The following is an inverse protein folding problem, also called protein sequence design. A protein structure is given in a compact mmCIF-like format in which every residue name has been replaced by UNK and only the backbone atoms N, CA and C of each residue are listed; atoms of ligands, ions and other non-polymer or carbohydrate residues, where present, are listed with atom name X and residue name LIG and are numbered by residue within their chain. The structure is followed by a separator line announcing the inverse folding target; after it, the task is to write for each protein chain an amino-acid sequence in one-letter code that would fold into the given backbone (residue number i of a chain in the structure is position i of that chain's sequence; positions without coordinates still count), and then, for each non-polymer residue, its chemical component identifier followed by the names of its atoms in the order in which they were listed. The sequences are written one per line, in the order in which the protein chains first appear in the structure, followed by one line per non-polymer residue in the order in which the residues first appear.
data_IF_965137129682
#
_entry.id   IF_965137129682
#
_cell.length_a   1.000
_cell.length_b   1.000
_cell.length_c   1.000
_cell.angle_alpha   90.00
_cell.angle_beta   90.00
_cell.angle_gamma   90.00
#
_symmetry.space_group_name_H-M   'P 1'
#
loop_
_entity.id
_entity.type
_entity.pdbx_description
1 polymer ?
#
# COMPACT_ATOMS: atom_id res chain seq x y z
N UNK A 1 -12.56 -5.40 21.86
CA UNK A 1 -11.68 -4.15 21.90
C UNK A 1 -12.00 -3.50 22.79
N UNK A 2 -11.16 -2.91 23.49
CA UNK A 2 -11.32 -1.77 24.34
C UNK A 2 -11.47 -0.66 23.52
N UNK A 3 -12.05 0.53 22.93
CA UNK A 3 -12.02 1.56 22.33
C UNK A 3 -11.59 2.96 23.26
N UNK A 4 -10.23 3.44 23.23
CA UNK A 4 -9.58 4.32 24.33
C UNK A 4 -10.60 5.96 23.35
N UNK A 5 -10.99 6.50 24.25
CA UNK A 5 -11.55 7.74 24.41
C UNK A 5 -10.21 8.54 22.98
N UNK A 6 -10.49 9.31 22.16
CA UNK A 6 -9.89 10.19 20.95
C UNK A 6 -9.33 11.53 21.82
N UNK A 7 -9.65 11.84 22.69
CA UNK A 7 -8.75 12.88 23.62
C UNK A 7 -7.86 12.25 24.12
N UNK A 8 -7.68 11.30 24.58
CA UNK A 8 -6.25 10.32 25.13
C UNK A 8 -5.61 9.67 23.81
N UNK A 9 -6.05 9.51 23.21
CA UNK A 9 -5.08 9.27 21.60
C UNK A 9 -4.66 10.54 21.46
N UNK A 10 -5.19 11.30 21.51
CA UNK A 10 -4.59 12.89 21.07
C UNK A 10 -3.54 13.17 22.26
N UNK A 11 -3.67 12.97 23.68
CA UNK A 11 -2.60 13.13 24.57
C UNK A 11 -1.55 12.60 24.17
N UNK A 12 -1.93 11.19 24.42
CA UNK A 12 -0.59 10.29 23.65
C UNK A 12 0.11 10.39 22.56
N UNK A 13 -0.40 10.84 21.27
CA UNK A 13 0.69 11.05 20.35
C UNK A 13 1.35 12.30 20.69
N UNK A 14 0.65 13.88 21.83
CA UNK A 14 1.78 15.21 21.48
C UNK A 14 2.97 14.15 22.56
N UNK A 15 2.71 13.54 23.48
CA UNK A 15 3.43 13.00 24.70
C UNK A 15 5.03 12.03 24.35
N UNK A 16 4.43 11.25 22.88
CA UNK A 16 5.06 10.67 21.94
C UNK A 16 6.20 11.27 21.33
N UNK A 17 4.90 12.04 20.79
CA UNK A 17 5.94 13.14 19.59
C UNK A 17 6.93 14.08 20.03
N UNK A 18 6.67 14.97 21.52
CA UNK A 18 7.83 15.74 22.60
C UNK A 18 8.93 14.03 22.72
N UNK A 19 8.42 13.12 23.32
CA UNK A 19 9.83 12.25 23.33
C UNK A 19 11.16 12.55 21.93
N UNK A 20 10.41 12.82 21.41
CA UNK A 20 11.86 12.36 19.97
C UNK A 20 12.46 14.50 19.97
N UNK A 21 11.97 15.08 21.17
CA UNK A 21 12.44 16.26 20.75
C UNK A 21 14.28 16.09 21.28
N UNK A 22 14.96 15.11 21.77
CA UNK A 22 15.83 15.08 22.40
C UNK A 22 16.95 14.41 21.33
N UNK A 23 16.76 14.45 20.11
CA UNK A 23 17.49 13.42 18.72
C UNK A 23 16.77 14.74 17.47
N UNK A 24 16.77 15.50 17.85
CA UNK A 24 15.92 17.11 16.78
C UNK A 24 17.64 17.49 16.21
N UNK A 25 18.26 17.01 16.81
CA UNK A 25 20.05 17.12 16.36
C UNK A 25 20.90 16.46 15.22
N UNK A 26 19.69 15.46 14.92
CA UNK A 26 19.88 14.44 13.75
C UNK A 26 18.70 14.93 12.70
N UNK A 27 19.89 15.09 11.35
CA UNK A 27 19.08 15.37 10.20
C UNK A 27 17.16 14.43 10.05
N UNK A 28 16.75 15.27 9.04
CA UNK A 28 15.32 14.42 8.61
C UNK A 28 15.03 13.98 9.98
N UNK A 29 15.09 14.38 11.05
CA UNK A 29 14.50 13.64 12.32
C UNK A 29 13.40 14.76 12.28
N UNK A 30 12.53 15.64 11.84
CA UNK A 30 11.68 16.80 11.68
C UNK A 30 10.53 15.98 10.49
N UNK A 31 11.28 15.51 9.45
CA UNK A 31 11.05 14.83 8.41
C UNK A 31 10.16 13.44 8.91
N UNK A 32 10.86 12.78 9.65
CA UNK A 32 10.33 11.40 10.12
C UNK A 32 9.13 11.86 11.23
N UNK A 33 9.28 12.36 12.16
CA UNK A 33 8.27 13.01 12.90
C UNK A 33 6.72 13.26 12.01
N UNK A 34 7.07 14.43 11.33
CA UNK A 34 6.06 14.77 10.48
C UNK A 34 5.37 13.80 9.54
N UNK A 35 6.13 12.66 9.04
CA UNK A 35 5.80 11.65 8.63
C UNK A 35 5.11 10.38 8.68
N UNK A 36 5.03 10.67 10.22
CA UNK A 36 4.76 9.11 11.55
C UNK A 36 3.12 10.27 11.39
N UNK A 37 3.14 11.66 11.91
CA UNK A 37 1.88 11.81 12.32
C UNK A 37 1.17 12.16 10.85
N UNK A 38 1.23 12.42 9.96
CA UNK A 38 0.76 12.25 8.93
C UNK A 38 -0.50 10.94 8.53
N UNK A 39 -0.10 10.25 9.17
CA UNK A 39 -0.79 8.69 9.20
C UNK A 39 -2.19 8.93 9.60
N UNK A 40 -2.28 9.55 10.84
CA UNK A 40 -3.52 9.89 11.59
C UNK A 40 -4.46 10.08 10.75
N UNK A 41 -4.18 10.65 9.05
CA UNK A 41 -5.52 10.83 8.35
C UNK A 41 -4.89 10.28 6.97
N UNK A 42 -4.26 9.57 7.05
CA UNK A 42 -4.01 8.66 5.71
C UNK A 42 -5.16 7.95 5.11
N UNK A 43 -5.59 7.98 4.51
CA UNK A 43 -6.53 7.43 3.65
C UNK A 43 -6.22 5.65 3.26
N UNK A 44 -4.84 5.87 3.23
CA UNK A 44 -4.16 4.41 2.39
C UNK A 44 -4.18 3.50 3.73
N UNK A 45 -3.68 4.24 4.64
CA UNK A 45 -3.52 3.03 5.81
C UNK A 45 -4.78 2.93 6.66
N UNK A 46 -5.70 3.63 6.52
CA UNK A 46 -7.15 3.93 7.10
C UNK A 46 -7.95 2.76 6.70
N UNK A 47 -7.55 2.67 5.28
CA UNK A 47 -7.74 1.49 4.85
C UNK A 47 -7.91 0.06 4.91
N UNK A 48 -5.96 0.05 5.30
CA UNK A 48 -5.58 -0.98 5.79
C UNK A 48 -6.28 -1.81 6.72
N UNK A 49 -5.79 -0.94 7.76
CA UNK A 49 -6.33 -1.00 9.08
C UNK A 49 -7.49 -1.82 9.04
N UNK A 50 -8.62 -1.01 8.77
CA UNK A 50 -10.05 -0.88 8.53
C UNK A 50 -10.32 -3.28 7.74
N UNK A 51 -9.90 -2.96 6.35
CA UNK A 51 -10.19 -4.51 5.57
C UNK A 51 -9.22 -5.48 5.83
N UNK A 52 -7.91 -5.30 6.00
CA UNK A 52 -7.02 -6.57 6.42
C UNK A 52 -6.81 -6.82 7.43
N UNK A 53 -8.26 -8.41 7.64
CA UNK A 53 -7.93 -9.35 9.07
C UNK A 53 -6.71 -10.19 8.27
N UNK A 54 -5.73 -10.14 8.99
CA UNK A 54 -4.76 -10.97 8.84
C UNK A 54 -4.84 -12.48 9.29
N UNK A 55 -4.78 -13.32 8.21
CA UNK A 55 -5.22 -14.40 8.64
C UNK A 55 -4.14 -15.55 7.82
N UNK A 56 -3.41 -15.89 8.68
CA UNK A 56 -1.38 -16.39 8.40
C UNK A 56 -2.11 -17.12 6.97
N UNK A 57 -1.33 -16.43 6.03
CA UNK A 57 -1.07 -17.42 4.83
C UNK A 57 0.36 -16.85 4.31
N UNK A 58 1.18 -16.33 5.25
CA UNK A 58 2.67 -15.81 4.45
C UNK A 58 3.36 -16.90 4.42
N UNK A 59 3.31 -18.07 5.29
CA UNK A 59 4.34 -18.93 4.96
C UNK A 59 4.50 -19.77 3.25
N UNK A 60 3.68 -20.04 3.15
CA UNK A 60 3.69 -20.36 1.85
C UNK A 60 4.72 -19.90 0.42
N UNK A 61 4.76 -18.66 1.07
CA UNK A 61 5.30 -17.53 -0.50
C UNK A 61 7.35 -17.50 0.10
N UNK A 62 6.95 -17.28 1.35
CA UNK A 62 8.64 -16.90 2.24
C UNK A 62 9.66 -18.11 2.29
N UNK A 63 8.64 -19.01 2.05
CA UNK A 63 9.45 -20.44 1.50
C UNK A 63 10.43 -20.52 0.58
N UNK A 64 9.38 -20.28 -0.34
CA UNK A 64 10.57 -20.08 -2.03
C UNK A 64 11.32 -19.64 -2.62
N UNK A 65 11.40 -18.43 -1.67
CA UNK A 65 12.12 -17.14 -1.76
C UNK A 65 13.28 -17.05 -1.51
N UNK A 66 14.43 -17.19 -2.44
CA UNK A 66 16.07 -17.38 -2.44
C UNK A 66 16.52 -16.49 -1.20
N UNK A 67 15.98 -14.94 -1.01
CA UNK A 67 16.13 -14.11 -0.02
C UNK A 67 16.38 -14.52 1.36
N UNK A 68 14.50 -15.02 1.45
CA UNK A 68 14.13 -15.28 2.71
C UNK A 68 14.89 -16.64 3.06
N UNK A 69 14.88 -17.38 2.03
CA UNK A 69 15.68 -19.06 2.67
C UNK A 69 16.88 -18.68 2.99
N UNK A 70 18.05 -17.62 1.98
CA UNK A 70 19.48 -17.06 2.66
C UNK A 70 19.54 -16.65 3.98
N UNK A 71 18.41 -15.67 3.80
CA UNK A 71 18.20 -14.97 5.46
C UNK A 71 18.03 -16.03 6.61
N UNK A 72 17.30 -16.83 6.76
CA UNK A 72 16.58 -18.12 7.44
C UNK A 72 17.38 -18.63 7.88
N UNK A 73 18.30 -19.16 6.89
CA UNK A 73 19.47 -20.52 7.05
C UNK A 73 20.76 -20.03 8.20
N UNK A 74 21.05 -18.13 8.02
CA UNK A 74 21.77 -17.56 9.36
C UNK A 74 21.32 -16.80 10.09
N UNK A 75 20.32 -16.03 10.09
CA UNK A 75 19.54 -15.40 11.18
C UNK A 75 18.36 -17.02 12.04
N UNK A 76 17.72 -17.01 11.49
CA UNK A 76 16.52 -18.19 11.93
C UNK A 76 15.64 -17.49 11.93
N UNK A 77 14.17 -17.83 12.53
CA UNK A 77 12.74 -17.23 12.84
C UNK A 77 13.29 -16.04 14.29
N UNK A 78 13.86 -16.87 14.94
CA UNK A 78 14.04 -16.41 16.34
C UNK A 78 15.74 -16.00 16.58
N UNK A 79 16.04 -15.42 15.41
CA UNK A 79 17.61 -14.57 15.57
C UNK A 79 17.63 -13.11 16.45
N UNK A 80 16.40 -12.76 16.36
CA UNK A 80 16.51 -11.58 17.50
C UNK A 80 16.70 -11.65 18.61
N UNK A 81 16.57 -12.92 19.53
CA UNK A 81 16.82 -13.23 21.01
C UNK A 81 18.29 -13.44 20.79
N UNK A 82 18.83 -13.73 20.18
CA UNK A 82 20.37 -14.63 20.06
C UNK A 82 21.36 -13.55 19.82
N UNK A 83 20.83 -12.73 18.93
CA UNK A 83 21.73 -12.10 17.49
C UNK A 83 21.85 -10.13 18.38
N UNK A 84 23.04 -9.63 18.56
CA UNK A 84 23.17 -8.24 18.60
C UNK A 84 22.84 -7.42 17.84
N UNK A 85 22.27 -7.84 16.39
CA UNK A 85 21.88 -6.88 15.39
C UNK A 85 19.81 -7.14 15.59
N UNK A 86 19.67 -7.56 16.54
CA UNK A 86 17.90 -7.57 16.33
C UNK A 86 17.43 -8.40 15.34
N UNK A 87 18.27 -8.93 14.57
CA UNK A 87 17.35 -9.30 13.15
C UNK A 87 17.26 -11.00 13.32
N UNK A 88 16.04 -11.29 12.41
CA UNK A 88 15.66 -12.69 12.44
C UNK A 88 15.19 -12.97 10.42
N UNK A 89 14.95 -13.73 10.11
CA UNK A 89 14.26 -14.20 8.98
C UNK A 89 12.66 -13.44 8.71
N UNK A 90 12.16 -13.16 10.20
CA UNK A 90 10.70 -12.16 10.04
C UNK A 90 11.28 -11.13 9.40
N UNK A 91 12.35 -10.15 9.12
CA UNK A 91 12.93 -9.79 8.49
C UNK A 91 12.18 -9.14 7.64
N UNK A 92 12.38 -10.22 6.76
CA UNK A 92 12.56 -11.01 4.83
C UNK A 92 11.12 -10.80 4.75
N UNK A 93 10.19 -11.05 5.82
CA UNK A 93 8.76 -11.15 5.51
C UNK A 93 7.76 -9.75 6.01
N UNK A 94 8.54 -8.98 6.70
CA UNK A 94 8.29 -7.94 7.14
C UNK A 94 8.68 -6.73 6.06
N UNK A 95 9.50 -6.77 5.05
CA UNK A 95 9.52 -6.21 3.85
C UNK A 95 8.96 -6.46 2.84
N UNK A 96 8.64 -7.53 2.39
CA UNK A 96 7.44 -8.13 1.29
C UNK A 96 6.00 -7.59 2.08
N UNK A 97 6.01 -7.96 3.28
CA UNK A 97 4.72 -7.59 3.75
C UNK A 97 5.11 -5.92 3.60
N UNK A 98 5.57 -4.83 4.20
CA UNK A 98 5.47 -3.60 3.53
C UNK A 98 5.16 -3.32 2.00
N UNK A 99 5.77 -4.22 1.27
CA UNK A 99 5.64 -3.74 -0.17
C UNK A 99 4.20 -4.37 -0.33
N UNK A 100 3.42 -5.56 -0.28
CA UNK A 100 1.97 -6.00 -0.05
C UNK A 100 0.75 -5.24 0.20
N UNK A 101 1.57 -4.32 1.40
CA UNK A 101 0.52 -3.17 1.97
C UNK A 101 0.36 -2.16 1.43
N UNK A 102 1.40 -1.91 0.56
CA UNK A 102 1.31 -0.43 -0.38
C UNK A 102 0.54 -0.94 -1.67
N UNK A 103 0.73 -2.22 -1.93
CA UNK A 103 0.32 -2.51 -3.40
C UNK A 103 -1.13 -2.81 -3.20
N UNK A 104 -1.93 -3.05 -1.77
CA UNK A 104 -3.10 -3.39 -1.32
C UNK A 104 -3.60 -1.98 -1.35
N UNK A 105 -3.35 -0.96 -0.11
CA UNK A 105 -3.48 0.39 -0.06
C UNK A 105 -3.79 0.67 -2.09
N UNK A 106 -2.82 0.81 -2.74
CA UNK A 106 -3.75 1.55 -3.63
C UNK A 106 -4.51 0.78 -4.70
N UNK A 107 -4.49 -0.40 -4.71
CA UNK A 107 -5.51 -1.28 -5.35
C UNK A 107 -7.52 -1.22 -4.28
N UNK A 108 -6.96 -1.08 -3.31
CA UNK A 108 -8.05 -0.87 -2.65
C UNK A 108 -8.85 -2.09 -2.35
N UNK A 109 -7.85 -3.25 -2.30
CA UNK A 109 -8.36 -4.40 -2.16
C UNK A 109 -7.22 -5.76 -2.18
N UNK A 110 -7.28 -6.72 -1.35
CA UNK A 110 -6.56 -7.83 -1.38
C UNK A 110 -5.64 -8.35 -2.35
N UNK A 111 -4.70 -8.35 -2.47
CA UNK A 111 -3.83 -9.21 -3.27
C UNK A 111 -4.32 -10.31 -3.59
N UNK A 112 -4.30 -11.33 -4.92
CA UNK A 112 -4.72 -12.30 -5.71
C UNK A 112 -3.66 -13.17 -5.32
N UNK A 113 -3.74 -14.53 -4.82
CA UNK A 113 -2.09 -15.75 -5.15
C UNK A 113 -1.22 -14.91 -6.29
N UNK A 114 -1.18 -15.01 -6.94
CA UNK A 114 -0.96 -14.78 -8.36
C UNK A 114 0.05 -13.14 -8.14
N UNK A 115 -1.00 -12.14 -7.59
CA UNK A 115 -0.40 -10.89 -7.34
C UNK A 115 1.00 -10.80 -6.12
N UNK A 116 0.38 -11.99 -4.72
CA UNK A 116 1.54 -12.15 -4.07
C UNK A 116 2.36 -12.99 -4.22
N UNK A 117 2.59 -13.64 -5.10
CA UNK A 117 3.81 -14.14 -5.75
C UNK A 117 4.40 -13.50 -6.71
N UNK A 118 3.98 -12.25 -7.31
CA UNK A 118 4.63 -11.37 -8.10
C UNK A 118 5.60 -10.60 -7.26
N UNK A 119 4.83 -10.08 -5.97
CA UNK A 119 5.47 -9.75 -4.97
C UNK A 119 6.42 -10.35 -4.04
N UNK A 120 6.41 -11.62 -3.63
CA UNK A 120 7.63 -12.11 -3.50
C UNK A 120 8.48 -12.55 -4.01
N UNK A 121 8.34 -13.22 -5.46
CA UNK A 121 9.87 -12.76 -6.48
C UNK A 121 9.86 -11.95 -7.21
N UNK A 122 10.02 -10.76 -6.62
CA UNK A 122 10.38 -9.82 -7.16
C UNK A 122 12.00 -9.31 -6.97
N UNK A 123 12.70 -8.97 -8.02
CA UNK A 123 13.73 -8.20 -7.75
C UNK A 123 13.92 -7.22 -6.40
N UNK A 124 12.62 -6.30 -6.32
CA UNK A 124 12.36 -5.17 -5.11
C UNK A 124 13.10 -5.88 -3.96
N UNK A 125 12.56 -6.75 -3.50
CA UNK A 125 13.31 -6.93 -2.12
C UNK A 125 15.19 -6.82 -1.57
N UNK A 126 15.70 -7.70 -2.97
CA UNK A 126 17.01 -7.63 -3.23
C UNK A 126 17.59 -5.90 -3.79
N UNK A 127 16.84 -5.39 -4.16
CA UNK A 127 17.05 -3.98 -4.60
C UNK A 127 17.51 -2.92 -3.28
N UNK A 128 16.20 -3.11 -2.69
CA UNK A 128 15.63 -2.24 -1.66
C UNK A 128 17.34 -2.95 -0.18
N UNK A 129 17.52 -4.32 -0.50
CA UNK A 129 18.39 -4.79 0.88
C UNK A 129 19.93 -3.85 0.25
N UNK A 130 20.47 -3.55 -0.77
CA UNK A 130 21.92 -3.26 -1.30
C UNK A 130 21.83 -1.44 -1.41
N UNK A 131 20.47 -0.62 -1.59
CA UNK A 131 20.35 0.22 -2.07
C UNK A 131 19.38 1.49 -1.66
N UNK A 132 19.45 1.60 -0.50
CA UNK A 132 17.92 2.23 0.27
C UNK A 132 17.35 3.57 -0.68
N UNK A 133 18.52 4.39 -0.32
CA UNK A 133 18.06 5.51 -1.41
C UNK A 133 18.49 5.27 -2.65
N UNK A 134 18.11 4.82 -3.80
CA UNK A 134 18.84 4.13 -5.13
C UNK A 134 18.41 3.11 -5.62
N UNK A 135 17.80 2.22 -5.08
CA UNK A 135 17.47 0.57 -5.24
C UNK A 135 16.89 0.70 -6.92
N UNK A 136 16.50 1.64 -7.24
CA UNK A 136 16.09 1.52 -9.12
C UNK A 136 17.12 1.33 -9.75
N UNK A 137 18.94 2.02 -9.34
CA UNK A 137 19.82 1.66 -10.32
C UNK A 137 20.13 0.21 -9.83
N UNK A 138 20.23 -0.25 -8.68
CA UNK A 138 20.29 -1.60 -8.56
C UNK A 138 20.15 -2.60 -9.90
N UNK A 139 20.96 -2.89 -10.28
CA UNK A 139 21.16 -3.82 -11.94
C UNK A 139 22.08 -5.34 -11.33
N UNK A 140 23.10 -5.48 -10.28
CA UNK A 140 23.39 -6.40 -9.77
C UNK A 140 23.27 -6.77 -8.27
N UNK A 141 22.78 -7.95 -7.81
CA UNK A 141 22.55 -8.30 -6.20
C UNK A 141 22.73 -9.69 -6.04
N UNK A 142 24.20 -10.07 -6.84
CA UNK A 142 23.95 -11.41 -6.58
C UNK A 142 25.00 -12.15 -5.41
N UNK A 143 25.32 -10.28 -4.54
CA UNK A 143 26.02 -10.09 -3.30
C UNK A 143 25.22 -10.49 -2.42
N UNK A 144 24.03 -10.45 -2.72
CA UNK A 144 22.55 -10.85 -1.64
C UNK A 144 23.00 -12.27 -1.34
N UNK A 145 23.80 -13.41 -0.69
CA UNK A 145 23.80 -14.34 -0.11
C UNK A 145 23.89 -15.15 1.34
N UNK A 146 23.62 -15.84 1.89
CA UNK A 146 24.27 -16.46 2.88
C UNK A 146 25.56 -15.66 3.52
N UNK A 147 26.38 -15.16 2.94
CA UNK A 147 27.88 -14.53 3.36
C UNK A 147 27.40 -13.41 3.65
N UNK A 148 26.39 -12.19 2.92
CA UNK A 148 25.91 -10.94 3.39
C UNK A 148 25.25 -11.42 4.45
N UNK A 149 24.23 -11.71 4.60
CA UNK A 149 23.63 -12.45 6.22
C UNK A 149 24.41 -12.81 7.14
N UNK A 150 25.57 -13.50 6.68
CA UNK A 150 26.24 -13.97 7.65
C UNK A 150 27.18 -12.17 8.11
N UNK A 151 27.11 -11.29 7.68
CA UNK A 151 28.17 -9.85 7.55
C UNK A 151 27.55 -9.17 8.23
N UNK A 152 26.02 -8.76 7.75
CA UNK A 152 24.37 -8.38 8.82
C UNK A 152 24.41 -8.94 10.20
N UNK A 153 24.33 -9.67 10.46
CA UNK A 153 24.46 -10.64 11.52
C UNK A 153 24.93 -10.16 12.91
N UNK A 154 26.36 -9.21 12.51
CA UNK A 154 27.56 -8.96 13.21
C UNK A 154 27.14 -7.28 13.36
N UNK A 155 26.21 -7.17 12.84
CA UNK A 155 25.84 -5.51 12.91
C UNK A 155 25.64 -4.88 14.13
N UNK A 156 25.83 -4.69 15.23
CA UNK A 156 25.21 -3.79 16.27
C UNK A 156 24.70 -2.48 15.97
N UNK A 157 23.90 -2.41 17.34
CA UNK A 157 23.18 -1.55 17.74
C UNK A 157 23.60 -0.61 18.86
N UNK A 158 23.90 0.75 18.39
CA UNK A 158 24.69 1.35 19.61
C UNK A 158 23.00 1.96 20.76
N UNK A 159 23.50 1.94 22.33
CA UNK A 159 22.52 2.26 22.89
C UNK A 159 21.46 3.41 22.63
N UNK A 160 21.94 4.71 21.65
CA UNK A 160 21.66 5.78 21.63
C UNK A 160 20.72 5.26 20.52
N UNK A 161 21.08 4.86 19.64
CA UNK A 161 20.05 4.30 18.55
C UNK A 161 18.71 3.40 18.87
N UNK A 162 19.23 2.24 19.87
CA UNK A 162 18.02 1.48 20.47
C UNK A 162 16.67 2.34 21.01
N UNK A 163 17.65 3.52 21.86
CA UNK A 163 16.44 4.45 22.25
C UNK A 163 15.84 4.79 21.22
N UNK A 164 16.24 6.12 20.22
CA UNK A 164 15.66 6.53 19.45
C UNK A 164 14.77 5.53 18.54
N UNK A 165 14.96 4.11 17.79
CA UNK A 165 13.85 3.30 17.65
C UNK A 165 12.94 2.92 18.19
N UNK A 166 13.03 2.53 19.73
CA UNK A 166 12.24 2.56 21.20
C UNK A 166 11.27 3.42 21.10
N UNK A 167 11.37 4.71 20.58
CA UNK A 167 10.47 6.11 21.17
C UNK A 167 9.93 6.41 19.31
N UNK A 168 10.19 6.03 18.38
CA UNK A 168 9.98 6.15 17.14
C UNK A 168 8.73 5.15 16.76
N UNK A 169 8.99 3.72 17.10
CA UNK A 169 8.29 2.66 17.97
C UNK A 169 6.67 2.94 18.27
N UNK A 170 7.37 3.67 19.95
CA UNK A 170 6.36 3.73 20.86
C UNK A 170 5.12 5.07 20.01
N UNK A 171 6.02 6.20 19.19
CA UNK A 171 5.06 7.17 18.60
C UNK A 171 4.03 6.07 17.38
N UNK A 172 5.11 5.33 16.17
CA UNK A 172 4.03 4.67 15.01
C UNK A 172 3.00 4.02 16.21
N UNK A 173 3.55 2.68 17.15
CA UNK A 173 2.29 2.26 17.92
C UNK A 173 1.23 2.93 18.15
N UNK A 174 1.05 4.42 18.62
CA UNK A 174 0.37 4.92 19.03
C UNK A 174 -0.41 5.87 18.31
N UNK A 175 0.17 5.70 17.13
CA UNK A 175 -0.24 6.36 15.51
C UNK A 175 -1.43 5.01 15.30
N UNK A 176 -1.50 4.20 15.36
CA UNK A 176 -2.19 3.14 15.08
C UNK A 176 -3.08 2.83 16.06
N UNK A 177 -3.07 3.69 17.08
CA UNK A 177 -4.38 2.97 17.74
C UNK A 177 -5.65 3.65 17.32
N UNK A 178 -5.43 4.52 16.48
CA UNK A 178 -6.73 5.51 15.99
C UNK A 178 -7.27 4.65 14.96
N UNK A 179 -6.93 3.42 14.39
CA UNK A 179 -7.89 2.67 13.14
C UNK A 179 -7.71 1.04 14.19
N UNK A 180 -7.46 1.01 15.19
CA UNK A 180 -7.24 -0.45 16.33
C UNK A 180 -6.84 -1.27 15.57
N UNK A 181 -5.79 -0.50 14.53
CA UNK A 181 -4.73 -1.62 13.70
C UNK A 181 -4.08 -2.72 14.10
N UNK A 182 -4.44 -3.89 13.21
CA UNK A 182 -3.59 -5.29 13.95
C UNK A 182 -2.40 -4.98 14.26
N UNK A 183 -2.01 -5.76 15.38
CA UNK A 183 -0.78 -5.51 15.91
C UNK A 183 0.38 -6.20 15.15
N UNK A 184 0.04 -7.19 14.17
CA UNK A 184 1.06 -7.76 12.87
C UNK A 184 1.62 -6.40 11.90
N UNK A 185 -0.07 -5.94 11.65
CA UNK A 185 0.60 -4.93 10.76
C UNK A 185 1.70 -3.88 11.39
N UNK A 186 1.35 -3.31 12.53
CA UNK A 186 2.01 -1.97 12.98
C UNK A 186 3.36 -2.59 13.41
N UNK A 187 3.47 -4.21 13.81
CA UNK A 187 4.72 -4.23 13.89
C UNK A 187 5.82 -4.75 12.92
N UNK A 188 5.18 -5.10 11.74
CA UNK A 188 6.20 -5.56 10.51
C UNK A 188 6.59 -4.07 10.08
N UNK A 189 6.05 -2.93 10.49
CA UNK A 189 7.00 -1.50 9.53
C UNK A 189 8.18 -1.14 10.38
N UNK A 190 8.30 -1.61 12.03
CA UNK A 190 9.16 -1.32 13.13
C UNK A 190 10.10 -2.40 12.85
N UNK A 191 9.83 -3.96 12.33
CA UNK A 191 10.99 -4.88 12.22
C UNK A 191 11.54 -4.29 10.75
N UNK A 192 10.71 -3.80 9.48
CA UNK A 192 11.28 -3.63 8.47
C UNK A 192 12.59 -2.49 8.28
N UNK A 193 11.88 -1.75 8.86
CA UNK A 193 12.80 -0.53 9.54
C UNK A 193 14.19 -0.85 10.34
N UNK A 194 14.53 -1.82 11.07
CA UNK A 194 15.23 -2.60 11.78
C UNK A 194 15.99 -3.24 10.97
N UNK A 195 15.50 -4.21 10.21
CA UNK A 195 16.26 -4.56 8.99
C UNK A 195 17.09 -3.62 7.77
N UNK A 196 16.46 -2.48 7.21
CA UNK A 196 17.02 -1.43 6.87
C UNK A 196 18.34 -0.92 7.53
N UNK A 197 18.03 -0.38 9.25
CA UNK A 197 18.89 0.64 9.39
C UNK A 197 20.53 -0.42 9.65
N UNK A 198 20.48 -1.65 10.17
CA UNK A 198 21.56 -3.10 9.77
C UNK A 198 21.92 -3.16 8.07
N UNK A 199 21.28 -3.30 7.16
CA UNK A 199 21.64 -2.88 5.87
C UNK A 199 22.09 -2.03 5.85
N UNK A 200 21.74 -0.31 5.83
CA UNK A 200 22.49 0.55 5.37
C UNK A 200 23.83 1.01 6.08
N UNK A 201 23.62 0.25 7.55
CA UNK A 201 25.52 0.18 7.90
C UNK A 201 26.24 -0.65 7.54
N UNK A 202 26.09 -1.91 7.04
CA UNK A 202 26.83 -2.52 6.37
C UNK A 202 27.40 -2.22 5.18
N UNK A 203 25.99 -1.17 4.23
CA UNK A 203 26.53 -1.40 2.78
C UNK A 203 27.01 0.12 2.74
N UNK A 204 27.18 1.12 3.75
CA UNK A 204 28.42 2.23 4.28
C UNK A 204 29.16 1.31 4.89
N UNK A 205 29.86 0.26 4.86
CA UNK A 205 31.02 -0.19 5.70
C UNK A 205 31.49 -0.26 7.14
N UNK A 206 29.89 0.17 7.59
CA UNK A 206 29.79 0.23 9.68
C UNK A 206 29.65 -0.86 10.27
N UNK A 207 30.08 -0.64 11.25
CA UNK A 207 29.82 -2.44 11.86
C UNK A 207 28.63 -1.52 13.03
N UNK A 208 27.91 -0.56 13.21
CA UNK A 208 27.12 0.11 14.31
C UNK A 208 26.05 0.92 12.94
N UNK A 209 24.92 0.68 13.72
CA UNK A 209 23.60 1.50 13.37
C UNK A 209 23.71 3.05 14.49
N UNK A 210 23.78 3.73 13.32
CA UNK A 210 23.89 5.14 13.86
C UNK A 210 22.01 5.32 13.83
N UNK A 211 21.90 6.81 14.73
CA UNK A 211 20.64 7.55 14.96
C UNK A 211 20.09 7.63 13.26
N UNK A 212 21.15 8.67 12.29
CA UNK A 212 20.88 8.97 11.37
C UNK A 212 20.52 7.46 10.64
N UNK A 213 21.28 6.14 10.89
CA UNK A 213 20.80 5.06 10.22
C UNK A 213 19.30 4.40 10.57
N UNK A 214 19.04 5.07 11.60
CA UNK A 214 17.46 4.42 11.88
C UNK A 214 16.27 5.46 11.51
N UNK A 215 16.58 6.75 11.38
CA UNK A 215 15.92 7.50 10.93
C UNK A 215 15.60 7.71 9.41
N UNK A 216 16.48 7.17 8.78
CA UNK A 216 16.22 7.19 7.09
C UNK A 216 16.06 5.56 6.90
N UNK A 217 15.78 4.90 7.66
CA UNK A 217 15.24 3.38 7.63
C UNK A 217 13.93 3.52 7.55
N UNK A 218 13.36 4.10 9.06
CA UNK A 218 12.18 4.27 9.09
C UNK A 218 11.01 5.60 8.19
N UNK A 219 12.07 6.30 7.84
CA UNK A 219 11.73 7.22 6.50
C UNK A 219 11.39 5.91 5.36
N UNK A 220 12.53 5.79 5.07
CA UNK A 220 12.39 4.55 3.79
C UNK A 220 11.15 3.71 3.99
N UNK A 221 11.12 2.83 4.61
CA UNK A 221 9.61 1.87 5.68
C UNK A 221 8.73 2.58 5.14
N UNK A 222 8.43 3.93 5.78
CA UNK A 222 6.92 4.23 5.50
C UNK A 222 6.77 5.29 4.44
N UNK A 223 7.81 5.56 3.39
CA UNK A 223 7.67 5.74 1.95
C UNK A 223 7.27 4.93 1.23
N UNK A 224 7.87 3.76 1.15
CA UNK A 224 7.61 2.48 0.14
C UNK A 224 6.07 2.68 0.55
N UNK A 225 5.81 2.19 2.05
CA UNK A 225 4.31 2.47 1.89
C UNK A 225 3.37 3.10 1.15
N UNK A 226 3.84 4.15 1.35
CA UNK A 226 2.95 5.36 0.72
C UNK A 226 3.14 5.40 -1.08
N UNK A 227 4.31 4.92 -1.48
CA UNK A 227 4.36 4.78 -2.82
C UNK A 227 3.46 3.54 -3.69
N UNK A 228 3.14 4.22 -4.84
CA UNK A 228 3.16 3.04 -5.56
C UNK A 228 3.81 1.72 -6.38
N UNK A 229 4.11 1.10 -5.66
CA UNK A 229 4.99 0.20 -6.07
C UNK A 229 4.67 -1.04 -6.98
N UNK A 230 3.80 -1.12 -7.45
CA UNK A 230 3.22 -1.73 -8.64
C UNK A 230 4.04 -1.98 -9.37
N UNK A 231 4.81 -0.47 -10.52
CA UNK A 231 5.49 -0.17 -11.71
C UNK A 231 6.78 -0.90 -11.16
N UNK A 232 7.19 -1.38 -10.21
CA UNK A 232 8.31 -1.73 -9.75
C UNK A 232 8.43 -3.15 -9.92
N UNK A 233 7.63 -3.85 -9.54
CA UNK A 233 7.14 -5.39 -9.68
C UNK A 233 6.69 -5.78 -11.35
N UNK A 234 7.58 -6.83 -11.72
CA UNK A 234 7.49 -7.11 -13.00
C UNK A 234 6.29 -7.78 -13.15
N UNK A 235 5.63 -7.67 -14.10
CA UNK A 235 4.16 -8.36 -14.42
C UNK A 235 3.36 -8.44 -13.75
N UNK A 236 3.09 -6.99 -12.97
CA UNK A 236 2.14 -6.89 -12.09
C UNK A 236 1.00 -6.62 -12.47
N UNK A 237 0.79 -5.94 -13.55
CA UNK A 237 -0.54 -5.29 -14.29
C UNK A 237 -0.74 -6.04 -15.56
N UNK A 238 0.09 -6.94 -16.03
CA UNK A 238 -0.20 -7.75 -17.19
C UNK A 238 -1.07 -8.50 -16.75
N UNK A 239 -2.38 -8.16 -17.30
CA UNK A 239 -3.62 -8.85 -17.57
C UNK A 239 -3.95 -9.77 -16.46
N UNK A 240 -4.90 -9.54 -15.39
CA UNK A 240 -5.99 -10.93 -15.19
C UNK A 240 -5.61 -12.14 -14.72
N UNK A 241 -5.77 -12.21 -13.69
CA UNK A 241 -6.20 -13.98 -13.08
C UNK A 241 -7.96 -13.76 -13.10
N UNK A 242 -8.47 -13.36 -14.10
CA UNK A 242 -9.89 -13.56 -13.68
C UNK A 242 -9.48 -14.88 -14.60
N UNK A 243 -10.27 -16.09 -14.07
CA UNK A 243 -10.12 -17.72 -14.36
C UNK A 243 -8.91 -18.03 -14.15
N UNK A 244 -9.03 -18.50 -12.45
CA UNK A 244 -8.30 -19.76 -12.05
C UNK A 244 -8.34 -19.58 -10.50
N UNK A 245 -9.65 -19.37 -9.32
CA UNK A 245 -9.33 -20.14 -8.20
C UNK A 245 -10.95 -20.36 -7.86
N UNK A 246 -11.19 -21.95 -8.35
CA UNK A 246 -12.17 -22.72 -7.67
C UNK A 246 -11.32 -24.15 -7.96
N UNK A 247 -10.97 -23.82 -6.59
CA UNK A 247 -9.74 -24.96 -6.40
C UNK A 247 -10.06 -25.42 -5.19
N UNK A 248 -11.39 -25.74 -4.02
CA UNK A 248 -11.13 -26.23 -2.84
C UNK A 248 -12.49 -26.97 -2.39
N UNK A 249 -12.91 -28.37 -2.88
CA UNK A 249 -13.96 -28.88 -2.30
C UNK A 249 -15.65 -28.02 -1.84
N UNK A 250 -16.15 -28.54 -3.21
CA UNK A 250 -17.61 -29.19 -2.63
C UNK A 250 -17.79 -30.10 -3.91
N UNK A 251 -18.37 -31.39 -3.46
CA UNK A 251 -19.14 -33.05 -3.98
C UNK A 251 -19.62 -32.49 -4.88
N UNK A 252 -19.28 -33.44 -6.19
CA UNK A 252 -19.63 -33.17 -7.65
C UNK A 252 -21.52 -34.24 -7.46
N UNK A 253 -22.18 -32.84 -7.49
CA UNK A 253 -23.77 -33.55 -7.27
C UNK A 253 -23.84 -33.60 -8.89
N UNK A 254 -23.72 -35.27 -9.65
CA UNK A 254 -24.12 -35.70 -10.49
C UNK A 254 -25.90 -34.95 -11.32
N UNK A 255 -25.83 -34.02 -11.86
CA UNK A 255 -26.70 -33.50 -12.80
C UNK A 255 -26.56 -33.58 -14.36
N UNK A 256 -27.16 -34.26 -14.61
CA UNK A 256 -27.32 -34.59 -16.26
C UNK A 256 -28.04 -33.61 -16.50
N UNK A 257 -28.05 -32.96 -17.63
CA UNK A 257 -28.21 -32.40 -18.95
C UNK A 257 -29.96 -31.71 -18.29
N UNK A 258 -29.70 -29.99 -18.50
CA UNK A 258 -30.37 -29.04 -18.43
C UNK A 258 -30.00 -27.70 -18.95
N UNK A 259 -30.68 -27.11 -20.06
CA UNK A 259 -30.84 -26.26 -20.50
C UNK A 259 -30.71 -24.65 -19.90
N UNK A 260 -30.16 -23.78 -20.40
CA UNK A 260 -30.70 -22.74 -20.08
C UNK A 260 -29.81 -22.06 -18.55
N UNK A 261 -29.04 -20.81 -18.52
CA UNK A 261 -29.69 -19.35 -18.71
C UNK A 261 -28.12 -18.47 -19.15
N UNK A 262 -27.90 -18.10 -20.09
CA UNK A 262 -26.97 -16.86 -20.76
C UNK A 262 -27.88 -16.15 -20.81
N UNK A 263 -28.88 -15.35 -19.66
CA UNK A 263 -29.59 -13.88 -20.12
C UNK A 263 -29.36 -13.39 -18.61
N UNK A 264 -28.74 -13.96 -17.69
CA UNK A 264 -28.53 -13.10 -16.96
C UNK A 264 -26.81 -12.04 -16.93
N UNK A 265 -25.62 -12.58 -16.87
CA UNK A 265 -25.00 -11.63 -17.74
C UNK A 265 -25.03 -10.77 -18.71
N UNK A 266 -25.79 -10.89 -19.35
CA UNK A 266 -26.01 -9.50 -20.15
C UNK A 266 -26.85 -8.35 -20.08
N UNK A 267 -27.38 -8.88 -18.69
CA UNK A 267 -28.69 -7.91 -18.24
C UNK A 267 -27.88 -6.98 -17.27
N UNK A 268 -26.74 -7.46 -17.06
CA UNK A 268 -25.78 -6.62 -16.28
C UNK A 268 -25.15 -5.81 -16.69
N UNK A 269 -24.24 -6.56 -17.78
CA UNK A 269 -23.97 -5.31 -18.85
C UNK A 269 -24.40 -4.13 -19.19
N UNK A 270 -25.58 -4.70 -19.76
CA UNK A 270 -26.36 -3.61 -20.54
C UNK A 270 -26.91 -2.49 -19.59
N UNK A 271 -27.54 -2.74 -17.98
CA UNK A 271 -27.79 -1.52 -17.21
C UNK A 271 -26.48 -0.74 -17.16
N UNK A 272 -25.20 -1.54 -16.73
CA UNK A 272 -24.18 -0.77 -16.58
C UNK A 272 -23.55 -0.03 -17.91
N UNK A 273 -23.61 -0.49 -19.04
CA UNK A 273 -23.33 0.60 -20.19
C UNK A 273 -24.86 2.01 -20.05
N UNK A 274 -25.77 1.75 -19.76
CA UNK A 274 -26.95 2.59 -19.69
C UNK A 274 -26.71 4.22 -18.36
N UNK A 275 -26.31 3.33 -17.34
CA UNK A 275 -25.70 4.30 -16.10
C UNK A 275 -24.79 4.77 -16.90
N UNK A 276 -23.50 4.33 -17.34
CA UNK A 276 -22.05 5.19 -17.42
C UNK A 276 -22.78 6.16 -19.05
N UNK A 277 -23.43 6.02 -19.93
CA UNK A 277 -23.93 6.79 -20.87
C UNK A 277 -24.79 7.79 -20.11
N UNK A 278 -25.29 7.85 -19.54
CA UNK A 278 -26.09 8.76 -18.72
C UNK A 278 -25.42 9.69 -18.20
N UNK A 279 -23.95 9.51 -17.06
CA UNK A 279 -22.90 10.35 -16.60
C UNK A 279 -22.52 10.67 -17.60
N UNK A 280 -21.68 10.67 -18.78
CA UNK A 280 -21.30 11.71 -19.76
C UNK A 280 -22.07 12.06 -20.49
N UNK A 281 -23.22 12.03 -20.80
CA UNK A 281 -24.00 12.96 -20.83
C UNK A 281 -24.39 14.04 -20.11
N UNK A 282 -24.72 13.89 -18.45
CA UNK A 282 -24.49 15.28 -17.73
C UNK A 282 -23.14 15.70 -17.73
N UNK A 283 -21.92 15.29 -17.30
CA UNK A 283 -20.73 15.64 -17.97
C UNK A 283 -20.37 16.96 -19.07
N UNK A 284 -21.32 16.41 -20.27
CA UNK A 284 -21.37 17.08 -21.76
C UNK A 284 -22.07 18.43 -20.94
N UNK A 285 -23.32 18.00 -20.99
CA UNK A 285 -24.08 19.40 -19.84
C UNK A 285 -23.67 20.21 -19.33
N UNK A 286 -22.44 19.97 -18.25
CA UNK A 286 -22.05 20.49 -17.15
C UNK A 286 -20.69 21.18 -17.85
N UNK A 287 -20.05 20.80 -18.81
CA UNK A 287 -19.24 21.33 -19.20
C UNK A 287 -19.51 22.51 -20.59
N UNK A 288 -20.65 22.25 -21.18
CA UNK A 288 -21.44 23.13 -21.92
C UNK A 288 -21.62 24.53 -20.80
N UNK A 289 -22.42 23.99 -20.18
CA UNK A 289 -22.54 24.82 -19.30
C UNK A 289 -21.46 25.64 -18.24
N UNK A 290 -20.63 25.61 -18.01
CA UNK A 290 -19.28 26.33 -17.85
C UNK A 290 -18.68 27.00 -19.15
N UNK A 291 -18.89 26.29 -20.38
CA UNK A 291 -18.05 27.08 -21.45
C UNK A 291 -19.05 28.66 -21.63
N UNK A 292 -20.51 28.17 -21.46
CA UNK A 292 -21.50 29.04 -22.09
C UNK A 292 -21.03 30.57 -20.80
N UNK A 293 -21.07 30.15 -19.12
CA UNK A 293 -20.87 31.29 -18.51
C UNK A 293 -19.43 31.75 -18.70
N UNK A 294 -18.77 30.90 -19.02
CA UNK A 294 -17.23 31.48 -19.59
C UNK A 294 -17.25 32.47 -20.83
N UNK A 295 -17.95 32.32 -21.69
CA UNK A 295 -18.21 33.05 -22.74
C UNK A 295 -19.36 34.55 -22.86
N UNK A 296 -20.36 34.30 -21.66
CA UNK A 296 -21.52 35.16 -22.02
C UNK A 296 -21.61 36.02 -20.31
N UNK A 297 -20.51 35.05 -19.39
CA UNK A 297 -20.31 35.49 -17.78
C UNK A 297 -20.65 37.66 -18.11
N UNK A 298 -20.53 38.22 -18.77
CA UNK A 298 -20.44 39.61 -18.40
C UNK A 298 -21.49 40.27 -18.65
N UNK A 299 -22.71 39.22 -19.47
CA UNK A 299 -23.58 39.47 -20.14
C UNK A 299 -24.97 39.15 -19.48
N UNK A 300 -24.70 37.96 -18.49
CA UNK A 300 -25.95 37.40 -18.16
C UNK A 300 -27.42 38.39 -17.19
N UNK A 301 -26.97 39.37 -16.89
CA UNK A 301 -27.81 40.08 -16.28
C UNK A 301 -29.47 40.60 -17.59
N UNK A 302 -29.25 40.12 -18.37
CA UNK A 302 -30.35 40.78 -19.21
C UNK A 302 -31.05 39.32 -20.23
N UNK A 303 -30.36 38.43 -20.18
CA UNK A 303 -30.62 36.71 -21.28
C UNK A 303 -31.30 35.94 -20.57
N UNK A 304 -31.67 36.13 -19.70
CA UNK A 304 -32.19 34.54 -19.06
C UNK A 304 -33.38 34.05 -19.32
N UNK A 305 -34.00 34.60 -19.96
CA UNK A 305 -35.81 34.80 -20.43
C UNK A 305 -35.03 33.40 -22.09
N UNK A 306 -34.00 34.12 -22.84
CA UNK A 306 -33.90 33.91 -23.89
C UNK A 306 -32.90 32.05 -24.02
N UNK A 307 -32.68 31.74 -23.00
CA UNK A 307 -31.67 30.66 -23.17
C UNK A 307 -32.46 29.67 -22.40
N UNK A 308 -33.78 29.43 -21.61
CA UNK A 308 -34.90 28.58 -21.53
C UNK A 308 -35.47 27.69 -23.04
N UNK A 309 -35.74 28.11 -24.14
CA UNK A 309 -36.00 27.46 -25.65
C UNK A 309 -34.62 26.21 -25.63
N UNK A 310 -33.05 26.93 -25.60
CA UNK A 310 -32.12 26.01 -25.67
C UNK A 310 -31.68 25.24 -25.36
N UNK A 311 -32.39 25.19 -23.31
CA UNK A 311 -31.61 24.02 -22.87
C UNK A 311 -33.17 22.96 -23.03
N UNK A 312 -34.51 23.09 -23.51
CA UNK A 312 -35.44 22.42 -23.61
C UNK A 312 -34.68 21.84 -24.90
N UNK A 313 -34.73 22.03 -26.10
CA UNK A 313 -34.48 21.51 -27.26
C UNK A 313 -32.76 20.75 -26.80
N UNK A 314 -32.32 21.37 -26.09
CA UNK A 314 -30.33 20.35 -25.75
C UNK A 314 -30.71 18.96 -24.95
N UNK A 315 -32.12 18.90 -23.84
CA UNK A 315 -32.63 17.89 -23.39
C UNK A 315 -33.23 17.03 -24.44
N UNK A 316 -34.46 17.10 -25.42
CA UNK A 316 -34.84 16.71 -26.19
C UNK A 316 -33.97 15.77 -27.19
N UNK A 317 -32.89 16.28 -27.83
CA UNK A 317 -31.52 15.96 -28.63
C UNK A 317 -31.16 14.78 -27.72
N UNK A 318 -29.98 15.19 -26.31
CA UNK A 318 -29.97 14.13 -25.98
C UNK A 318 -30.85 12.71 -25.26
N UNK A 319 -31.96 13.03 -24.87
CA UNK A 319 -32.96 11.63 -25.38
C UNK A 319 -33.15 10.93 -26.12
N UNK A 320 -33.23 11.71 -27.23
CA UNK A 320 -33.48 11.24 -28.79
C UNK A 320 -32.12 10.36 -29.29
N UNK A 321 -30.62 11.20 -29.01
CA UNK A 321 -29.15 10.16 -28.81
C UNK A 321 -29.38 9.46 -28.09
N UNK A 322 -29.43 9.41 -26.73
CA UNK A 322 -29.95 8.45 -25.63
C UNK A 322 -30.79 6.76 -26.72
N UNK A 323 -31.77 7.59 -26.85
CA UNK A 323 -32.73 6.29 -27.20
C UNK A 323 -32.12 5.84 -28.52
N UNK A 324 -31.20 6.58 -29.51
CA UNK A 324 -31.14 6.19 -30.92
C UNK A 324 -29.04 5.05 -30.44
N UNK A 325 -28.82 5.30 -29.49
CA UNK A 325 -27.62 4.60 -29.00
C UNK A 325 -28.43 3.36 -28.40
N UNK A 326 -29.03 3.36 -27.11
CA UNK A 326 -29.94 2.31 -27.20
C UNK A 326 -30.16 1.30 -28.24
N UNK A 327 -31.04 1.41 -28.82
CA UNK A 327 -31.43 0.92 -29.90
C UNK A 327 -30.65 -0.06 -30.92
N UNK A 328 -29.39 0.45 -31.02
CA UNK A 328 -28.13 0.06 -31.65
C UNK A 328 -27.17 -1.01 -30.59
N UNK A 329 -27.63 -1.00 -28.98
CA UNK A 329 -26.37 -1.40 -28.24
C UNK A 329 -27.62 -3.24 -27.49
N UNK A 330 -29.23 -2.99 -27.88
CA UNK A 330 -29.82 -3.76 -27.65
C UNK A 330 -29.90 -4.89 -28.63
#
# INVERSE_FOLDING_TARGET
MVQFPQKTIDEWINEDYEKLDVFMDADSMEDLRELILSFKYDDKFAFLSENIHYQTDINNYSDNNNLYLDANDVLGDFGFIFSNSHLSSVCIDSLFFVIECSCIGELRRELSNIEKEKVYYSDLGYKLTLGQENFLKIKNYEVINKTFFKKLSKIKWSSNSKNLDKYIKNFWDTITLQYDTYYHIVSSFSVCANYFACCRALTSGRLEVSNEGVIQSWLLTLNLFLMDLRPYIKDFNSASAMISDTGSEFKPINISEGQSNNKSSSIIRKVLAGVLSIIIVFLLLFAMSAILILIFGDAVDNYVDSLRPVGIIGLALAAALGKKIYDKLV
#
